data_IF_526961481685
#
_entry.id   IF_526961481685
#
_cell.length_a   1.000
_cell.length_b   1.000
_cell.length_c   1.000
_cell.angle_alpha   90.00
_cell.angle_beta   90.00
_cell.angle_gamma   90.00
#
_symmetry.space_group_name_H-M   'P 1'
#
loop_
_entity.id
_entity.type
_entity.pdbx_description
1 polymer ?
#
# COMPACT_ATOMS: atom_id res chain seq x y z
N UNK A 1 8.73 -14.66 -23.85
CA UNK A 1 9.69 -14.19 -23.47
C UNK A 1 10.10 -14.30 -22.53
N UNK A 2 10.15 -14.50 -21.50
CA UNK A 2 10.14 -14.46 -20.03
C UNK A 2 11.56 -14.98 -19.61
N UNK A 3 12.12 -16.50 -20.53
CA UNK A 3 12.70 -16.52 -20.80
C UNK A 3 14.56 -16.02 -21.07
N UNK A 4 14.65 -15.04 -20.59
CA UNK A 4 15.90 -14.60 -20.77
C UNK A 4 15.97 -13.54 -19.46
N UNK A 5 15.91 -14.09 -18.34
CA UNK A 5 16.37 -13.70 -17.28
C UNK A 5 17.50 -14.33 -17.26
N UNK A 6 18.69 -13.08 -16.61
CA UNK A 6 20.12 -13.21 -16.93
C UNK A 6 20.73 -14.80 -16.30
N UNK A 7 21.86 -14.72 -16.08
CA UNK A 7 22.64 -15.76 -15.46
C UNK A 7 21.89 -16.37 -14.06
N UNK A 8 21.43 -17.20 -13.56
CA UNK A 8 20.66 -17.27 -11.91
C UNK A 8 21.66 -17.42 -10.99
N UNK A 9 21.27 -16.42 -10.11
CA UNK A 9 21.98 -16.13 -9.22
C UNK A 9 21.58 -17.49 -7.85
N UNK A 10 22.37 -18.55 -7.28
CA UNK A 10 22.30 -19.26 -6.23
C UNK A 10 21.73 -18.96 -5.06
N UNK A 11 21.61 -18.14 -4.77
CA UNK A 11 21.18 -17.22 -3.31
C UNK A 11 19.56 -17.61 -2.94
N UNK A 12 19.32 -19.09 -2.17
CA UNK A 12 17.70 -18.80 -2.41
C UNK A 12 17.54 -17.87 -1.46
N UNK A 13 15.96 -16.61 -1.44
CA UNK A 13 15.36 -15.56 -0.91
C UNK A 13 14.53 -16.05 -0.28
N UNK A 14 13.91 -15.90 0.86
CA UNK A 14 12.45 -15.94 1.93
C UNK A 14 11.91 -14.73 2.21
N UNK A 15 10.19 -15.09 1.66
CA UNK A 15 9.72 -13.86 1.50
C UNK A 15 8.15 -14.59 2.49
N UNK A 16 8.39 -13.58 3.70
CA UNK A 16 7.49 -14.25 4.39
C UNK A 16 6.04 -13.13 4.49
N UNK A 17 4.57 -13.61 3.57
CA UNK A 17 3.88 -13.20 3.57
C UNK A 17 3.80 -12.65 2.01
N UNK A 18 2.95 -13.29 1.43
CA UNK A 18 2.50 -12.97 0.01
C UNK A 18 1.00 -11.50 -0.41
N UNK A 19 1.19 -11.06 0.69
CA UNK A 19 0.91 -9.39 0.23
C UNK A 19 1.29 -8.57 -0.44
N UNK A 20 0.86 -7.39 -1.35
CA UNK A 20 1.56 -6.56 -1.73
C UNK A 20 3.24 -6.38 -1.46
N UNK A 21 3.31 -6.17 -0.41
CA UNK A 21 4.52 -6.10 -0.26
C UNK A 21 5.43 -7.06 -0.70
N UNK A 22 5.44 -8.16 0.07
CA UNK A 22 6.12 -9.71 -0.38
C UNK A 22 5.81 -9.87 -1.92
N UNK A 23 4.96 -9.70 -2.47
CA UNK A 23 4.76 -9.82 -3.84
C UNK A 23 6.32 -9.41 -4.55
N UNK A 24 5.49 -7.91 -4.24
CA UNK A 24 6.68 -6.98 -5.11
C UNK A 24 8.16 -7.37 -4.68
N UNK A 25 8.24 -7.74 -3.87
CA UNK A 25 9.57 -8.12 -3.67
C UNK A 25 9.96 -9.26 -4.20
N UNK A 26 9.61 -10.16 -4.17
CA UNK A 26 9.42 -11.22 -4.96
C UNK A 26 9.51 -11.67 -6.44
N UNK A 27 8.57 -10.43 -7.15
CA UNK A 27 9.04 -10.14 -8.31
C UNK A 27 10.29 -9.55 -8.74
N UNK A 28 10.72 -8.50 -7.97
CA UNK A 28 11.72 -8.03 -8.53
C UNK A 28 13.47 -8.45 -7.87
N UNK A 29 12.96 -9.27 -7.62
CA UNK A 29 14.29 -10.45 -6.70
C UNK A 29 14.20 -11.66 -8.06
N UNK A 30 12.79 -12.51 -8.26
CA UNK A 30 12.64 -13.16 -9.79
C UNK A 30 13.10 -12.40 -10.97
N UNK A 31 12.38 -11.66 -11.21
CA UNK A 31 13.79 -10.85 -12.68
C UNK A 31 15.22 -10.69 -12.38
N UNK A 32 15.58 -10.55 -11.35
CA UNK A 32 16.86 -10.44 -11.09
C UNK A 32 17.41 -11.78 -11.49
N UNK A 33 16.72 -13.08 -11.12
CA UNK A 33 17.33 -14.41 -11.43
C UNK A 33 17.14 -15.01 -10.22
N UNK A 34 16.68 -14.53 -8.52
CA UNK A 34 17.04 -15.23 -7.37
C UNK A 34 15.82 -16.52 -7.62
N UNK A 35 16.37 -17.68 -6.81
CA UNK A 35 15.30 -18.71 -6.86
C UNK A 35 14.61 -18.10 -5.34
N UNK A 36 13.39 -17.53 -5.09
CA UNK A 36 12.84 -17.19 -4.41
C UNK A 36 11.12 -18.01 -3.93
N UNK A 37 10.93 -18.52 -2.89
CA UNK A 37 9.97 -19.16 -2.27
C UNK A 37 9.47 -17.60 -0.94
N UNK A 38 8.18 -17.73 -1.56
CA UNK A 38 7.05 -17.00 -0.99
C UNK A 38 6.76 -18.14 0.53
N UNK A 39 6.60 -17.64 1.49
CA UNK A 39 5.72 -18.45 2.44
C UNK A 39 4.68 -17.69 2.88
N UNK A 40 3.02 -18.60 2.89
CA UNK A 40 1.93 -17.58 3.44
C UNK A 40 1.24 -18.30 4.23
N UNK A 41 0.48 -17.63 5.09
CA UNK A 41 0.10 -18.76 6.39
C UNK A 41 -1.37 -19.46 5.87
N UNK A 42 -2.34 -17.86 4.88
CA UNK A 42 -3.54 -18.08 4.22
C UNK A 42 -3.06 -19.49 3.20
N UNK A 43 -4.68 -20.03 2.43
CA UNK A 43 -4.67 -20.40 1.53
C UNK A 43 -4.42 -19.71 0.13
N UNK A 44 -4.28 -18.92 0.49
CA UNK A 44 -4.53 -18.13 -1.02
C UNK A 44 -3.49 -16.67 -0.98
N UNK A 45 -2.99 -16.00 -1.89
CA UNK A 45 -1.71 -15.24 -1.83
C UNK A 45 -2.39 -13.78 -2.38
N UNK A 46 -1.85 -12.64 -1.98
CA UNK A 46 -2.80 -11.14 -2.17
C UNK A 46 -2.85 -10.24 -1.13
N UNK A 47 -2.84 -11.33 0.38
CA UNK A 47 -2.93 -10.45 1.49
C UNK A 47 -4.09 -9.69 1.63
N UNK A 48 -3.70 -8.45 1.95
CA UNK A 48 -5.39 -7.50 1.87
C UNK A 48 -5.98 -7.43 0.50
N UNK A 49 -5.24 -7.76 -0.43
CA UNK A 49 -5.83 -6.96 -1.76
C UNK A 49 -6.56 -8.23 -1.90
N UNK A 50 -6.79 -9.60 -1.66
CA UNK A 50 -7.17 -10.40 -1.23
C UNK A 50 -8.24 -10.74 -0.76
N UNK A 51 -8.17 -10.95 1.04
CA UNK A 51 -8.69 -10.88 1.77
C UNK A 51 -9.43 -9.73 2.38
N UNK A 52 -9.14 -8.34 1.94
CA UNK A 52 -10.03 -7.44 2.95
C UNK A 52 -10.56 -6.81 1.98
N UNK A 53 -10.07 -5.91 0.42
CA UNK A 53 -10.47 -5.15 -0.10
C UNK A 53 -11.88 -5.93 -0.95
N UNK A 54 -12.95 -5.82 -0.98
CA UNK A 54 -13.90 -6.82 -1.48
C UNK A 54 -13.68 -6.92 -3.20
N UNK A 55 -14.71 -7.76 -3.68
CA UNK A 55 -14.41 -7.83 -5.26
C UNK A 55 -14.83 -6.61 -5.88
N UNK A 56 -16.09 -6.18 -5.47
CA UNK A 56 -16.66 -4.87 -6.19
C UNK A 56 -15.55 -3.72 -6.17
N UNK A 57 -14.52 -3.56 -5.52
CA UNK A 57 -13.46 -2.87 -5.86
C UNK A 57 -11.94 -3.08 -6.70
N UNK A 58 -12.05 -4.44 -6.32
CA UNK A 58 -10.90 -4.99 -7.16
C UNK A 58 -10.92 -6.39 -7.10
N UNK A 59 -11.33 -6.56 -8.36
CA UNK A 59 -11.81 -8.26 -8.94
C UNK A 59 -10.59 -8.98 -8.51
N UNK A 60 -11.14 -10.21 -8.28
CA UNK A 60 -10.02 -11.58 -7.97
C UNK A 60 -9.08 -12.07 -8.25
N UNK A 61 -9.85 -12.06 -9.95
CA UNK A 61 -9.02 -12.48 -11.22
C UNK A 61 -7.58 -11.81 -11.45
N UNK A 62 -8.42 -10.40 -11.68
CA UNK A 62 -6.87 -9.21 -11.94
C UNK A 62 -5.23 -9.69 -10.61
N UNK A 63 -6.18 -9.79 -9.58
CA UNK A 63 -4.86 -9.82 -8.29
C UNK A 63 -3.91 -11.08 -8.72
N UNK A 64 -4.99 -12.62 -9.21
CA UNK A 64 -4.85 -13.43 -9.56
C UNK A 64 -3.11 -13.63 -10.74
N UNK A 65 -4.44 -13.13 -11.95
CA UNK A 65 -3.94 -12.52 -12.91
C UNK A 65 -1.48 -12.00 -12.70
N UNK A 66 -1.62 -11.33 -12.06
CA UNK A 66 -0.82 -10.73 -11.66
C UNK A 66 0.12 -11.69 -11.03
N UNK A 67 -0.69 -12.29 -10.18
CA UNK A 67 0.70 -13.14 -8.97
C UNK A 67 0.91 -14.22 -9.96
N UNK A 68 0.02 -14.82 -11.30
CA UNK A 68 0.58 -15.65 -12.10
C UNK A 68 1.95 -15.73 -13.08
N UNK A 69 1.54 -14.32 -13.29
CA UNK A 69 3.29 -13.37 -13.93
C UNK A 69 4.73 -13.94 -12.32
N UNK A 70 4.30 -13.83 -11.47
CA UNK A 70 4.97 -14.78 -10.84
C UNK A 70 5.46 -15.92 -10.32
N UNK A 71 4.61 -16.59 -10.54
CA UNK A 71 4.55 -18.41 -10.63
C UNK A 71 5.24 -18.44 -12.16
N UNK A 72 5.00 -17.68 -13.47
CA UNK A 72 5.54 -18.38 -14.70
C UNK A 72 7.59 -17.95 -14.46
N UNK A 73 7.40 -16.29 -13.25
CA UNK A 73 9.07 -16.40 -13.35
C UNK A 73 9.68 -17.35 -12.43
N UNK A 74 8.87 -18.19 -11.72
CA UNK A 74 9.63 -19.58 -10.87
C UNK A 74 9.66 -19.09 -9.56
N UNK A 75 8.87 -18.27 -9.04
CA UNK A 75 8.88 -18.42 -7.52
C UNK A 75 7.85 -18.97 -7.00
N UNK A 76 8.30 -19.82 -6.31
CA UNK A 76 7.79 -20.87 -5.43
C UNK A 76 6.84 -20.10 -4.47
N UNK A 77 5.16 -20.81 -4.01
CA UNK A 77 4.12 -20.26 -3.48
C UNK A 77 4.08 -21.61 -1.92
N UNK A 78 4.78 -21.57 -0.76
CA UNK A 78 4.37 -22.34 0.10
C UNK A 78 3.02 -21.84 1.31
N UNK A 79 1.96 -22.33 1.01
CA UNK A 79 0.88 -21.45 1.78
C UNK A 79 0.31 -22.38 2.98
N UNK A 80 -0.21 -21.82 4.25
CA UNK A 80 -0.46 -22.98 4.87
C UNK A 80 1.11 -22.65 6.19
N UNK A 81 1.83 -22.05 5.61
CA UNK A 81 2.68 -22.10 6.81
C UNK A 81 2.83 -20.26 7.25
N UNK A 82 2.82 -20.70 8.82
CA UNK A 82 2.75 -19.40 9.72
C UNK A 82 4.07 -19.32 10.17
N UNK A 83 5.05 -18.50 9.86
CA UNK A 83 6.41 -18.19 10.35
C UNK A 83 6.40 -17.80 11.75
N UNK A 84 7.41 -18.17 12.53
CA UNK A 84 6.68 -17.98 14.11
C UNK A 84 6.26 -18.90 14.91
N UNK A 85 5.30 -20.06 14.19
CA UNK A 85 4.50 -20.80 14.48
C UNK A 85 5.09 -22.42 13.94
N UNK A 86 4.94 -22.57 13.10
CA UNK A 86 5.09 -24.09 12.25
C UNK A 86 6.54 -23.70 11.56
N UNK A 87 7.00 -22.51 11.58
CA UNK A 87 8.51 -22.74 10.69
C UNK A 87 9.08 -21.43 11.29
N UNK A 88 10.27 -21.45 11.48
CA UNK A 88 11.22 -20.37 12.65
C UNK A 88 12.37 -19.74 11.24
N UNK A 89 12.17 -18.60 11.95
CA UNK A 89 13.74 -17.86 11.02
C UNK A 89 14.95 -18.72 10.98
N UNK A 90 15.26 -19.24 12.37
CA UNK A 90 16.34 -20.33 12.06
C UNK A 90 16.36 -21.54 11.30
N UNK A 91 15.06 -21.90 11.13
CA UNK A 91 14.71 -22.81 10.18
C UNK A 91 14.85 -22.97 8.54
N UNK A 92 14.43 -21.38 8.63
CA UNK A 92 14.49 -20.98 6.80
C UNK A 92 16.05 -20.17 6.81
N UNK A 93 16.97 -20.10 7.79
CA UNK A 93 18.69 -20.66 7.53
C UNK A 93 19.20 -21.63 7.34
N UNK A 94 19.24 -22.65 8.17
CA UNK A 94 19.21 -23.84 7.82
C UNK A 94 18.93 -24.54 6.79
N UNK A 95 17.46 -24.13 6.05
CA UNK A 95 17.56 -24.55 4.64
C UNK A 95 17.83 -23.96 3.51
N UNK A 96 19.25 -22.72 3.99
CA UNK A 96 20.31 -22.54 3.19
C UNK A 96 19.56 -20.85 2.66
N UNK A 97 18.45 -20.12 2.91
CA UNK A 97 18.15 -19.17 2.58
C UNK A 97 19.15 -18.18 2.87
N UNK A 98 19.16 -16.89 2.24
CA UNK A 98 20.65 -16.51 2.58
C UNK A 98 20.33 -14.75 2.91
N UNK A 99 18.84 -14.64 2.76
CA UNK A 99 18.22 -13.86 3.10
C UNK A 99 16.32 -13.74 3.10
N UNK A 100 15.91 -12.99 4.29
CA UNK A 100 14.29 -13.29 5.02
C UNK A 100 13.66 -11.72 4.15
N UNK A 101 12.79 -11.81 3.27
CA UNK A 101 12.09 -10.38 4.05
C UNK A 101 10.70 -10.95 4.56
N UNK A 102 10.32 -9.71 5.49
CA UNK A 102 9.04 -10.36 6.32
C UNK A 102 8.13 -8.96 5.85
N UNK A 103 6.92 -9.22 5.36
CA UNK A 103 5.87 -8.82 4.83
C UNK A 103 4.65 -9.37 5.50
N UNK A 104 4.18 -9.51 6.55
CA UNK A 104 2.99 -10.33 7.04
C UNK A 104 2.14 -9.44 7.20
N UNK A 105 2.34 -8.00 7.31
CA UNK A 105 1.50 -6.77 6.91
C UNK A 105 0.25 -6.35 8.44
N UNK A 106 -0.50 -5.80 8.62
CA UNK A 106 -1.39 -5.92 9.65
C UNK A 106 -2.44 -6.09 9.58
N UNK A 107 -2.63 -7.80 9.71
CA UNK A 107 -4.06 -8.50 9.51
C UNK A 107 -4.76 -8.54 10.80
N UNK A 108 -4.68 -8.07 11.69
CA UNK A 108 -5.18 -8.37 12.49
C UNK A 108 -6.47 -6.96 13.18
N UNK A 109 -7.71 -7.18 12.98
CA UNK A 109 -8.52 -6.29 13.14
C UNK A 109 -8.38 -5.64 14.74
N UNK A 110 -9.12 -4.67 14.91
CA UNK A 110 -8.85 -3.83 16.46
C UNK A 110 -10.32 -3.99 16.44
N UNK A 111 -10.58 -4.58 17.72
CA UNK A 111 -12.06 -4.47 18.28
C UNK A 111 -12.69 -3.07 19.07
N UNK A 112 -13.75 -3.07 19.07
CA UNK A 112 -14.03 -1.65 19.76
C UNK A 112 -13.93 -1.22 20.62
N UNK A 113 -13.23 -2.27 21.51
CA UNK A 113 -12.76 -1.70 22.73
C UNK A 113 -14.02 -1.43 24.07
N UNK A 114 -15.33 -2.05 23.96
CA UNK A 114 -15.72 -1.63 25.03
C UNK A 114 -16.53 -3.08 25.36
N UNK A 115 -17.00 -3.48 26.68
CA UNK A 115 -17.73 -4.45 27.46
C UNK A 115 -18.78 -5.00 25.88
N UNK A 116 -18.36 -6.05 26.30
CA UNK A 116 -19.46 -6.79 24.92
C UNK A 116 -18.78 -7.58 23.00
N UNK A 117 -17.31 -7.24 23.82
CA UNK A 117 -16.32 -7.71 22.29
C UNK A 117 -16.66 -8.48 22.36
N UNK A 118 -16.62 -9.71 23.18
CA UNK A 118 -16.57 -10.74 23.05
C UNK A 118 -17.73 -11.55 22.60
N UNK A 119 -18.99 -10.84 22.81
CA UNK A 119 -19.98 -11.95 21.92
C UNK A 119 -20.37 -12.16 20.94
N UNK A 120 -20.71 -13.03 20.92
CA UNK A 120 -21.55 -13.67 19.31
C UNK A 120 -21.93 -12.55 17.85
N UNK A 121 -21.41 -12.66 17.17
CA UNK A 121 -22.44 -11.50 16.21
C UNK A 121 -21.59 -10.13 16.34
N UNK A 122 -20.47 -10.27 17.14
CA UNK A 122 -19.41 -9.00 17.40
C UNK A 122 -18.10 -9.61 16.27
N UNK A 123 -17.75 -8.93 15.41
CA UNK A 123 -16.51 -9.02 14.59
C UNK A 123 -15.83 -7.69 14.34
N UNK A 124 -14.37 -7.92 14.38
CA UNK A 124 -14.10 -7.19 13.43
C UNK A 124 -14.06 -6.69 12.20
N UNK A 125 -13.68 -5.78 11.15
CA UNK A 125 -14.25 -5.50 9.76
C UNK A 125 -13.14 -6.51 9.01
N UNK A 126 -11.66 -6.67 9.51
CA UNK A 126 -10.56 -7.74 8.74
C UNK A 126 -11.33 -8.99 8.53
N UNK A 127 -11.68 -9.71 9.86
CA UNK A 127 -12.37 -10.64 10.13
C UNK A 127 -13.46 -10.83 9.55
N UNK A 128 -14.44 -9.99 9.09
CA UNK A 128 -15.73 -10.63 8.61
C UNK A 128 -15.37 -9.89 6.98
N UNK A 129 -14.48 -9.22 6.75
CA UNK A 129 -14.31 -9.03 5.41
C UNK A 129 -13.37 -10.44 4.48
N UNK A 130 -12.29 -10.82 5.09
CA UNK A 130 -11.81 -11.95 5.00
C UNK A 130 -12.80 -13.14 4.64
N UNK A 131 -13.67 -13.08 5.74
CA UNK A 131 -15.01 -13.92 5.47
C UNK A 131 -15.67 -13.91 4.47
N UNK A 132 -16.20 -12.80 4.43
CA UNK A 132 -16.49 -12.70 2.73
C UNK A 132 -15.65 -12.53 1.51
N UNK A 133 -14.87 -12.37 1.57
CA UNK A 133 -13.77 -12.60 0.47
C UNK A 133 -13.73 -13.92 0.29
N UNK A 134 -13.24 -15.05 1.20
CA UNK A 134 -13.19 -16.28 0.74
C UNK A 134 -14.55 -16.88 0.27
N UNK A 135 -15.67 -16.56 0.38
CA UNK A 135 -16.51 -17.03 0.03
C UNK A 135 -17.65 -17.48 1.13
N UNK A 136 -17.22 -17.30 2.47
CA UNK A 136 -18.09 -17.43 3.72
C UNK A 136 -19.28 -16.92 3.82
N UNK A 137 -20.04 -17.09 4.67
CA UNK A 137 -21.64 -16.33 5.31
C UNK A 137 -21.70 -16.07 6.44
N UNK A 138 -20.46 -15.15 6.81
CA UNK A 138 -20.49 -14.70 7.93
C UNK A 138 -22.45 -14.58 8.64
N UNK A 139 -22.54 -15.17 9.77
CA UNK A 139 -24.27 -14.94 10.42
C UNK A 139 -24.38 -13.63 10.87
N UNK A 140 -24.91 -12.28 9.99
CA UNK A 140 -24.91 -11.25 10.77
C UNK A 140 -26.08 -10.56 11.53
N UNK A 141 -27.27 -11.50 10.91
CA UNK A 141 -28.84 -10.88 10.87
C UNK A 141 -28.83 -9.91 9.69
N UNK A 142 -30.48 -8.83 10.48
CA UNK A 142 -30.73 -8.15 9.58
C UNK A 142 -30.15 -6.64 9.91
N UNK A 143 -30.06 -6.33 11.09
CA UNK A 143 -29.85 -4.95 11.63
C UNK A 143 -27.74 -4.98 12.10
N UNK A 144 -26.98 -4.34 10.90
CA UNK A 144 -25.75 -4.33 11.65
C UNK A 144 -25.08 -2.96 11.88
N UNK A 145 -24.89 -3.05 12.94
CA UNK A 145 -23.85 -1.68 13.36
C UNK A 145 -22.53 -2.00 13.03
N UNK A 146 -21.71 -0.84 12.34
CA UNK A 146 -20.68 -0.94 11.53
C UNK A 146 -19.84 0.50 12.90
N UNK A 147 -18.90 0.06 13.22
CA UNK A 147 -17.85 0.76 13.84
C UNK A 147 -17.07 1.38 12.90
N UNK A 148 -16.88 3.13 12.47
CA UNK A 148 -15.50 3.52 11.87
C UNK A 148 -16.02 4.42 10.80
N UNK A 149 -14.93 5.25 10.25
CA UNK A 149 -14.78 6.07 8.97
C UNK A 149 -14.28 6.11 8.18
N UNK A 150 -13.62 5.35 8.13
CA UNK A 150 -12.50 4.81 6.90
C UNK A 150 -12.80 4.01 5.95
N UNK A 151 -12.23 3.82 4.77
CA UNK A 151 -11.92 2.95 3.65
C UNK A 151 -13.06 1.45 4.22
N UNK A 152 -12.34 1.07 4.97
CA UNK A 152 -12.26 -0.51 6.06
C UNK A 152 -14.11 -0.34 6.69
N UNK A 153 -14.44 0.95 6.75
CA UNK A 153 -15.49 0.85 7.65
C UNK A 153 -16.87 1.09 6.10
N UNK A 154 -16.98 1.47 5.10
CA UNK A 154 -17.22 1.77 4.11
C UNK A 154 -17.58 0.66 3.40
N UNK A 155 -16.30 -0.25 3.15
CA UNK A 155 -16.40 -1.76 2.19
C UNK A 155 -16.80 -2.52 3.33
N UNK A 156 -16.73 -2.61 4.75
CA UNK A 156 -17.74 -3.84 5.61
C UNK A 156 -19.26 -3.49 5.30
N UNK A 157 -19.34 -1.86 5.71
CA UNK A 157 -20.76 -1.21 5.71
C UNK A 157 -21.51 -2.01 3.84
N UNK A 158 -20.93 -1.53 2.81
CA UNK A 158 -21.56 -1.94 1.74
C UNK A 158 -21.11 -3.53 1.04
N UNK A 159 -20.51 -4.20 2.26
CA UNK A 159 -20.04 -5.25 1.80
C UNK A 159 -21.48 -6.31 2.68
N UNK A 160 -21.81 -5.69 3.72
CA UNK A 160 -23.18 -6.34 4.78
C UNK A 160 -24.80 -5.79 4.02
N UNK A 161 -24.48 -4.38 3.67
CA UNK A 161 -25.53 -4.54 2.49
C UNK A 161 -25.92 -5.73 1.05
N UNK A 162 -24.70 -5.53 0.61
CA UNK A 162 -25.10 -6.90 -0.59
C UNK A 162 -25.28 -8.24 0.57
N UNK A 163 -25.32 -8.75 1.98
CA UNK A 163 -25.51 -9.77 2.26
C UNK A 163 -26.95 -9.35 2.87
N UNK A 164 -27.82 -8.31 2.34
CA UNK A 164 -29.17 -7.94 2.56
C UNK A 164 -29.38 -7.46 4.31
N UNK A 165 -28.26 -7.13 4.82
CA UNK A 165 -28.30 -6.09 6.10
C UNK A 165 -28.86 -5.18 6.06
N UNK A 166 -30.10 -4.20 7.15
CA UNK A 166 -29.84 -2.84 6.84
C UNK A 166 -28.44 -2.43 7.66
N UNK A 167 -27.79 -1.25 7.74
CA UNK A 167 -26.30 -1.91 7.99
C UNK A 167 -26.76 0.20 8.48
N UNK A 168 -26.13 0.47 9.81
CA UNK A 168 -26.14 1.51 10.51
C UNK A 168 -24.80 1.51 10.74
N UNK A 169 -23.90 2.50 9.87
CA UNK A 169 -22.33 3.43 10.24
C UNK A 169 -22.24 4.57 11.41
N UNK A 170 -21.52 3.77 12.33
CA UNK A 170 -21.23 4.82 13.59
C UNK A 170 -20.01 5.53 13.61
N UNK A 171 -20.19 6.75 13.40
CA UNK A 171 -18.76 7.46 13.43
C UNK A 171 -18.59 8.87 14.53
N UNK A 172 -17.89 8.47 15.48
CA UNK A 172 -17.67 9.43 16.08
C UNK A 172 -17.02 11.04 16.42
N UNK A 173 -16.91 11.57 14.90
CA UNK A 173 -17.21 12.83 14.58
C UNK A 173 -17.99 12.79 13.04
N UNK A 174 -17.79 14.30 12.87
CA UNK A 174 -18.68 14.54 11.82
C UNK A 174 -18.51 13.98 10.41
N UNK A 175 -18.99 14.27 9.46
CA UNK A 175 -18.56 13.61 8.20
C UNK A 175 -17.44 14.50 7.52
N UNK A 176 -17.13 15.59 7.67
CA UNK A 176 -16.01 16.31 6.83
C UNK A 176 -14.73 15.57 7.77
N UNK A 177 -14.87 14.79 9.32
CA UNK A 177 -13.90 14.44 9.98
C UNK A 177 -13.30 13.04 9.23
N UNK A 178 -14.42 12.48 8.09
CA UNK A 178 -14.15 10.99 7.54
C UNK A 178 -12.94 10.79 7.22
N UNK A 179 -12.31 10.11 7.34
CA UNK A 179 -11.04 9.65 6.45
C UNK A 179 -11.67 8.77 5.06
N UNK A 180 -12.50 8.29 4.96
CA UNK A 180 -13.03 7.74 3.64
C UNK A 180 -12.91 9.21 2.44
N UNK A 181 -13.16 8.28 1.83
CA UNK A 181 -13.30 9.35 0.53
C UNK A 181 -14.58 9.97 -0.05
N UNK A 182 -14.90 10.99 -0.45
CA UNK A 182 -16.01 11.21 -0.33
C UNK A 182 -16.84 10.65 -1.17
N UNK A 183 -16.66 9.81 -2.19
CA UNK A 183 -16.99 9.54 -3.41
C UNK A 183 -17.58 7.93 -3.05
N UNK A 184 -16.50 7.33 -2.10
CA UNK A 184 -17.05 6.14 -1.67
C UNK A 184 -17.77 6.16 -0.39
N UNK A 185 -18.21 7.28 0.17
CA UNK A 185 -18.92 7.61 1.33
C UNK A 185 -20.16 8.08 0.55
N UNK A 186 -21.03 8.50 -0.76
CA UNK A 186 -21.69 8.98 -1.28
C UNK A 186 -22.12 7.64 -2.11
N UNK A 187 -21.56 6.12 -2.22
CA UNK A 187 -21.94 5.24 -3.09
C UNK A 187 -22.72 4.20 -2.17
N UNK A 188 -21.87 4.56 -0.90
CA UNK A 188 -22.57 3.43 0.00
C UNK A 188 -23.78 4.50 0.63
N UNK A 189 -23.94 5.80 0.38
CA UNK A 189 -25.32 6.25 0.97
C UNK A 189 -25.94 5.53 -0.25
N UNK A 190 -26.28 5.81 -1.27
CA UNK A 190 -26.67 5.55 -2.58
C UNK A 190 -27.12 3.70 -2.22
N UNK A 191 -26.37 2.72 -2.13
CA UNK A 191 -26.60 2.08 -1.47
C UNK A 191 -27.56 1.31 -0.50
N UNK A 192 -28.00 2.58 0.26
CA UNK A 192 -28.66 2.52 1.86
C UNK A 192 -27.99 2.60 2.86
N UNK A 193 -26.22 2.63 2.83
CA UNK A 193 -25.50 3.10 4.24
C UNK A 193 -26.39 3.86 5.21
N UNK A 194 -26.69 3.61 6.43
CA UNK A 194 -27.08 4.83 6.87
C UNK A 194 -26.43 5.44 7.83
N UNK A 195 -25.92 6.38 7.75
CA UNK A 195 -24.67 7.17 8.38
C UNK A 195 -25.31 7.91 10.06
N UNK A 196 -24.47 7.54 10.93
CA UNK A 196 -24.80 8.33 12.31
C UNK A 196 -23.37 8.94 12.76
N UNK A 197 -23.51 10.20 12.70
CA UNK A 197 -22.13 10.47 13.07
C UNK A 197 -22.13 11.36 14.65
N UNK A 198 -21.39 11.91 15.27
CA UNK A 198 -21.06 12.29 16.44
C UNK A 198 -21.57 11.01 17.66
N UNK A 199 -21.39 9.52 17.26
CA UNK A 199 -21.78 8.49 18.25
C UNK A 199 -20.74 8.02 18.18
N UNK A 200 -20.12 7.43 19.33
CA UNK A 200 -19.35 6.38 19.87
C UNK A 200 -19.66 4.78 20.63
N UNK A 201 -19.61 4.18 20.18
CA UNK A 201 -19.67 2.76 21.20
C UNK A 201 -19.39 2.96 21.95
N UNK A 202 -20.21 2.73 23.59
CA UNK A 202 -20.15 2.77 25.00
C UNK A 202 -19.81 1.29 25.21
N UNK A 203 -21.19 0.26 24.70
CA UNK A 203 -21.24 -0.93 25.18
C UNK A 203 -22.08 -1.94 24.29
N UNK A 204 -21.94 -3.07 24.19
CA UNK A 204 -22.32 -3.88 23.15
C UNK A 204 -23.10 -5.14 24.23
N UNK A 205 -24.58 -4.70 23.99
CA UNK A 205 -25.07 -5.81 24.72
C UNK A 205 -25.39 -7.06 24.02
N UNK A 206 -25.74 -7.89 24.68
CA UNK A 206 -26.21 -9.48 24.75
C UNK A 206 -27.39 -10.52 25.53
N UNK A 207 -27.95 -10.64 24.89
CA UNK A 207 -28.96 -12.01 25.30
C UNK A 207 -28.13 -13.37 25.14
N UNK A 208 -28.16 -13.93 26.15
CA UNK A 208 -27.66 -15.55 26.00
C UNK A 208 -26.48 -15.87 25.45
N UNK A 209 -25.29 -14.85 25.51
CA UNK A 209 -24.00 -14.90 24.81
C UNK A 209 -23.85 -14.25 23.45
N UNK A 210 -25.05 -13.37 22.92
CA UNK A 210 -24.93 -13.24 21.45
C UNK A 210 -25.70 -11.81 21.43
N UNK A 211 -24.75 -10.59 20.83
CA UNK A 211 -25.40 -9.40 20.37
C UNK A 211 -26.56 -8.98 20.25
N UNK A 212 -27.33 -8.28 20.67
CA UNK A 212 -28.76 -7.62 20.23
C UNK A 212 -28.85 -6.40 20.79
N UNK A 213 -28.13 -5.84 21.00
CA UNK A 213 -28.07 -3.98 20.91
C UNK A 213 -26.97 -3.39 20.74
N UNK A 214 -26.23 -2.18 20.58
CA UNK A 214 -25.41 -1.13 21.11
C UNK A 214 -25.86 -0.05 21.50
N UNK A 215 -25.12 0.33 22.73
CA UNK A 215 -25.42 1.50 23.79
C UNK A 215 -24.19 2.68 22.98
N UNK A 216 -24.51 3.80 22.74
CA UNK A 216 -23.88 4.75 22.15
C UNK A 216 -23.59 5.54 22.55
N UNK A 217 -22.97 6.61 22.76
CA UNK A 217 -22.99 8.23 23.03
C UNK A 217 -23.05 9.34 22.82
N UNK A 218 -23.44 9.69 22.50
CA UNK A 218 -23.70 11.56 22.20
C UNK A 218 -22.25 12.45 21.75
N UNK A 219 -21.92 12.95 20.93
CA UNK A 219 -20.53 13.09 20.87
C UNK A 219 -20.70 14.71 20.78
N UNK A 220 -19.69 15.44 20.68
CA UNK A 220 -19.43 16.72 20.71
C UNK A 220 -17.70 17.00 20.51
N UNK A 221 -17.71 17.80 18.82
CA UNK A 221 -16.33 18.59 18.58
C UNK A 221 -15.50 18.96 19.53
N UNK A 222 -14.91 18.86 20.22
CA UNK A 222 -13.53 19.87 21.09
C UNK A 222 -12.81 20.56 19.70
N UNK A 223 -11.96 21.56 20.26
CA UNK A 223 -11.12 22.51 20.03
C UNK A 223 -10.34 21.56 18.84
N UNK A 224 -9.91 21.47 17.49
CA UNK A 224 -9.00 21.60 16.48
C UNK A 224 -7.77 21.78 17.78
N UNK A 225 -6.82 20.09 17.33
CA UNK A 225 -5.47 20.49 17.47
C UNK A 225 -4.66 20.80 16.98
N UNK A 226 -3.34 20.63 16.69
CA UNK A 226 -2.02 21.20 16.22
C UNK A 226 -2.47 21.14 14.69
N UNK A 227 -2.46 19.90 14.73
CA UNK A 227 -2.99 19.35 12.90
C UNK A 227 -4.32 19.81 12.05
N UNK A 228 -4.78 20.66 13.45
CA UNK A 228 -6.48 20.83 12.62
C UNK A 228 -7.66 19.54 13.38
N UNK A 229 -7.20 18.51 13.91
CA UNK A 229 -8.31 17.88 14.22
C UNK A 229 -8.60 17.68 15.35
N UNK A 230 -9.87 18.03 15.37
CA UNK A 230 -10.84 18.22 16.20
C UNK A 230 -11.01 16.76 17.27
N UNK A 231 -10.81 16.72 18.67
CA UNK A 231 -10.96 15.71 19.39
C UNK A 231 -12.70 15.57 19.92
N UNK A 232 -13.31 14.06 19.79
CA UNK A 232 -14.52 13.83 19.96
C UNK A 232 -14.73 14.08 21.45
N UNK A 233 -15.45 14.70 22.34
CA UNK A 233 -15.89 14.63 23.62
C UNK A 233 -17.44 14.25 24.33
N UNK A 234 -17.46 13.03 25.03
CA UNK A 234 -18.85 13.01 25.29
C UNK A 234 -19.71 13.74 25.57
N UNK A 235 -21.15 13.55 25.94
CA UNK A 235 -21.93 14.68 25.98
C UNK A 235 -22.58 14.05 27.27
N UNK A 236 -22.44 12.64 27.37
CA UNK A 236 -23.29 12.26 28.87
C UNK A 236 -24.62 11.29 28.27
N UNK A 237 -24.90 11.96 27.45
CA UNK A 237 -26.29 11.33 26.16
C UNK A 237 -26.07 9.84 26.14
N UNK A 238 -27.31 8.59 25.94
CA UNK A 238 -27.08 7.91 25.61
C UNK A 238 -28.28 7.36 24.91
N UNK A 239 -27.89 6.30 23.81
CA UNK A 239 -29.10 6.20 22.96
C UNK A 239 -28.51 3.92 22.86
N UNK A 240 -29.48 3.07 22.99
CA UNK A 240 -29.71 2.04 22.75
C UNK A 240 -30.27 2.10 21.52
N UNK A 241 -29.11 0.96 20.39
CA UNK A 241 -29.44 0.69 18.92
C UNK A 241 -30.11 -0.76 18.93
N UNK A 242 -30.94 -1.39 18.54
CA UNK A 242 -31.32 -2.89 18.41
C UNK A 242 -30.30 -3.19 17.43
N UNK A 243 -29.57 -4.36 16.96
CA UNK A 243 -29.23 -4.82 16.18
C UNK A 243 -28.35 -6.50 16.90
N UNK A 244 -28.11 -6.97 15.52
CA UNK A 244 -27.92 -8.35 15.24
C UNK A 244 -26.47 -8.42 14.89
N UNK A 245 -25.45 -7.30 14.52
CA UNK A 245 -24.48 -8.32 15.19
C UNK A 245 -24.01 -6.26 14.86
N UNK A 246 -22.27 -6.16 15.38
CA UNK A 246 -21.54 -5.35 15.70
C UNK A 246 -20.15 -5.72 14.29
N UNK A 247 -19.71 -4.81 13.91
CA UNK A 247 -18.96 -4.69 12.87
C UNK A 247 -17.69 -3.63 13.64
N UNK A 248 -16.74 -4.04 13.75
CA UNK A 248 -15.35 -2.80 14.06
C UNK A 248 -14.66 -2.76 13.13
N UNK A 249 -14.53 -1.54 12.63
CA UNK A 249 -13.44 -1.30 11.74
C UNK A 249 -12.49 -0.21 11.95
N UNK A 250 -12.01 0.20 13.13
CA UNK A 250 -11.47 0.87 13.82
C UNK A 250 -10.18 1.37 13.30
N UNK A 251 -9.38 0.44 12.78
CA UNK A 251 -8.06 0.07 12.42
C UNK A 251 -7.82 -1.61 12.21
N UNK A 252 -6.71 -1.33 12.26
CA UNK A 252 -5.56 -2.88 11.65
C UNK A 252 -4.80 -3.17 13.00
N UNK A 253 -3.85 -4.21 13.22
CA UNK A 253 -3.29 -4.26 14.12
C UNK A 253 -2.10 -5.36 13.27
N UNK A 254 -0.60 -5.22 13.70
CA UNK A 254 0.37 -5.77 13.32
C UNK A 254 0.13 -6.97 14.53
N UNK A 255 0.14 -8.67 13.39
CA UNK A 255 0.16 -9.39 14.74
C UNK A 255 1.50 -10.39 13.84
N UNK A 256 3.00 -10.86 15.29
CA UNK A 256 4.40 -11.03 14.22
C UNK A 256 4.06 -12.70 14.68
N UNK A 257 3.31 -13.24 14.89
CA UNK A 257 2.84 -14.69 14.95
C UNK A 257 3.95 -15.47 15.83
N UNK A 258 4.92 -14.45 16.87
CA UNK A 258 5.83 -15.56 17.43
C UNK A 258 7.05 -14.87 16.58
N UNK A 259 7.38 -14.84 15.46
CA UNK A 259 8.56 -14.15 14.60
C UNK A 259 9.50 -13.65 15.62
N UNK A 260 9.31 -12.31 16.14
CA UNK A 260 10.29 -12.13 17.33
C UNK A 260 10.35 -12.53 18.46
N UNK A 261 9.55 -13.81 18.92
CA UNK A 261 10.05 -14.99 19.95
C UNK A 261 11.45 -15.27 19.61
N UNK A 262 12.65 -15.02 20.38
CA UNK A 262 14.31 -15.42 20.11
C UNK A 262 14.87 -14.47 18.86
N UNK A 263 13.97 -13.51 17.87
CA UNK A 263 14.99 -12.82 17.25
C UNK A 263 15.65 -11.50 17.90
N UNK A 264 16.50 -10.74 17.23
CA UNK A 264 16.78 -9.71 17.26
C UNK A 264 16.24 -7.72 17.20
N UNK A 265 14.70 -8.92 16.23
CA UNK A 265 13.73 -7.67 15.60
C UNK A 265 13.49 -6.47 17.15
N UNK A 266 13.53 -5.45 16.75
CA UNK A 266 13.12 -4.55 17.63
C UNK A 266 11.96 -3.49 17.29
N UNK A 267 11.26 -3.63 18.07
CA UNK A 267 9.38 -3.23 17.65
C UNK A 267 9.71 -1.34 18.01
N UNK A 268 8.82 -1.15 17.72
CA UNK A 268 8.15 0.47 17.44
C UNK A 268 6.64 0.21 18.52
N UNK A 269 6.54 1.55 18.69
CA UNK A 269 5.23 1.69 19.95
C UNK A 269 3.71 1.17 19.40
N UNK A 270 3.55 0.37 18.27
CA UNK A 270 2.38 -0.10 18.16
C UNK A 270 2.73 -1.45 16.56
N UNK A 271 4.06 -2.48 17.26
CA UNK A 271 3.93 -3.63 16.99
C UNK A 271 5.04 -4.07 15.69
N UNK A 272 5.32 -2.34 15.54
CA UNK A 272 5.53 -2.12 13.70
C UNK A 272 7.38 -2.96 14.48
N UNK A 273 7.79 -3.45 13.06
CA UNK A 273 9.26 -3.38 13.00
C UNK A 273 10.22 -2.50 12.35
N UNK A 274 11.15 -1.67 12.96
CA UNK A 274 11.89 -1.12 13.24
C UNK A 274 12.76 -1.32 12.05
N UNK A 275 13.04 -0.51 10.74
CA UNK A 275 14.21 -1.06 10.31
C UNK A 275 15.10 0.61 9.39
N UNK A 276 16.22 0.11 9.23
CA UNK A 276 16.67 0.95 8.33
C UNK A 276 16.04 1.79 7.33
N UNK A 277 15.79 3.26 7.35
CA UNK A 277 14.59 3.82 6.14
C UNK A 277 15.66 3.49 4.47
N UNK A 278 16.20 3.65 4.63
CA UNK A 278 17.15 3.56 3.15
C UNK A 278 17.45 2.07 2.71
N UNK A 279 17.41 1.23 3.74
CA UNK A 279 17.18 -0.12 3.17
C UNK A 279 16.25 -1.54 3.33
N UNK A 280 15.45 -1.36 4.37
CA UNK A 280 14.89 -1.91 5.12
C UNK A 280 15.25 -2.97 6.12
N UNK A 281 16.38 -3.10 5.96
CA UNK A 281 17.43 -4.05 6.61
C UNK A 281 16.75 -3.90 8.40
N UNK A 282 16.51 -4.93 8.82
CA UNK A 282 16.46 -4.96 10.54
C UNK A 282 17.94 -4.95 11.16
N UNK A 283 17.50 -5.36 12.64
CA UNK A 283 19.04 -5.18 13.46
C UNK A 283 19.47 -7.01 12.97
N UNK A 284 19.08 -7.80 12.73
CA UNK A 284 19.37 -9.25 11.69
C UNK A 284 19.94 -8.70 10.44
N UNK A 285 21.36 -9.01 10.26
CA UNK A 285 21.71 -8.72 8.92
C UNK A 285 21.18 -9.47 7.95
N UNK A 286 20.63 -10.19 7.85
CA UNK A 286 19.93 -11.24 7.07
C UNK A 286 18.51 -11.25 6.99
N UNK A 287 17.93 -10.49 7.66
CA UNK A 287 16.53 -9.56 7.62
C UNK A 287 15.68 -8.52 7.20
N UNK A 288 14.80 -8.49 6.46
CA UNK A 288 14.53 -7.28 5.88
C UNK A 288 13.35 -7.63 6.28
N UNK A 289 12.17 -6.12 6.46
CA UNK A 289 11.06 -5.99 6.68
C UNK A 289 10.43 -4.64 5.61
N UNK A 290 9.25 -4.61 5.42
CA UNK A 290 8.56 -3.44 4.79
C UNK A 290 7.26 -3.77 4.85
N UNK A 291 6.01 -2.48 4.00
CA UNK A 291 4.73 -2.76 4.06
C UNK A 291 3.94 -2.01 5.57
N UNK A 292 3.06 -2.40 5.61
CA UNK A 292 2.27 -2.36 6.73
C UNK A 292 3.13 -2.76 7.98
N UNK A 293 4.04 -4.05 7.62
CA UNK A 293 4.77 -4.30 9.24
C UNK A 293 5.84 -3.41 9.55
N UNK A 294 6.38 -2.42 9.10
CA UNK A 294 7.20 -1.51 9.05
C UNK A 294 6.25 -0.04 9.39
N UNK A 295 5.50 0.50 8.43
CA UNK A 295 4.75 1.70 8.90
C UNK A 295 3.63 1.61 9.45
N UNK A 296 2.91 0.65 9.84
CA UNK A 296 1.92 0.56 10.02
C UNK A 296 0.75 0.40 8.64
N UNK A 297 -0.67 0.37 8.85
CA UNK A 297 -1.47 0.05 7.61
C UNK A 297 -1.10 1.29 6.68
N UNK A 298 -1.07 1.10 5.71
CA UNK A 298 -0.85 2.27 4.41
C UNK A 298 -2.36 2.09 3.20
N UNK A 299 -1.47 2.74 1.96
CA UNK A 299 -2.07 2.06 0.65
C UNK A 299 -0.97 1.02 -0.01
N UNK A 300 -1.51 -0.09 -0.67
CA UNK A 300 -1.02 -0.51 -1.74
C UNK A 300 -0.30 -0.62 -2.49
N UNK A 301 -0.13 0.95 -2.71
CA UNK A 301 1.34 1.16 -3.10
C UNK A 301 2.62 1.71 -2.43
N UNK A 302 2.53 2.01 -1.38
CA UNK A 302 3.71 2.04 -0.26
C UNK A 302 4.00 0.82 0.25
N UNK A 303 3.53 -0.39 -0.07
CA UNK A 303 3.95 -1.52 0.42
C UNK A 303 4.81 -2.34 -1.27
N UNK A 304 4.40 -2.14 -1.72
CA UNK A 304 4.71 -1.97 -3.51
C UNK A 304 5.92 -1.59 -3.54
N UNK A 305 6.28 -0.62 -2.94
CA UNK A 305 7.46 0.31 -3.28
C UNK A 305 8.60 0.04 -2.34
N UNK A 306 7.83 -0.57 -0.86
CA UNK A 306 8.84 -1.15 0.32
C UNK A 306 9.98 -2.20 -0.17
N UNK A 307 8.64 -3.29 -1.17
CA UNK A 307 8.82 -4.29 -1.45
C UNK A 307 10.43 -4.40 -2.60
N UNK A 308 9.63 -3.56 -3.99
CA UNK A 308 10.87 -2.96 -4.49
C UNK A 308 12.06 -2.54 -3.87
N UNK A 309 12.02 -1.40 -3.18
CA UNK A 309 13.59 -1.05 -2.31
C UNK A 309 14.12 -2.51 -1.34
N UNK A 310 13.35 -2.99 -0.98
CA UNK A 310 13.67 -4.16 -0.39
C UNK A 310 14.61 -5.21 -1.08
N UNK A 311 14.27 -5.16 -1.83
CA UNK A 311 15.08 -6.42 -3.05
C UNK A 311 16.44 -5.67 -4.00
N UNK A 312 16.14 -4.74 -4.08
CA UNK A 312 18.03 -3.98 -4.05
C UNK A 312 18.31 -3.97 -3.05
N UNK A 313 17.66 -3.77 -1.57
CA UNK A 313 18.86 -4.24 -0.95
C UNK A 313 19.73 -5.56 -0.28
N UNK A 314 18.07 -6.65 -0.39
CA UNK A 314 18.88 -7.45 -0.29
C UNK A 314 19.55 -8.29 -1.38
N UNK A 315 19.51 -8.19 -2.83
CA UNK A 315 20.93 -8.04 -3.64
C UNK A 315 21.77 -8.19 -3.52
N UNK A 316 22.27 -6.68 -2.92
CA UNK A 316 23.14 -6.01 -2.70
C UNK A 316 23.69 -6.94 -0.91
N UNK A 317 22.59 -7.25 -0.22
CA UNK A 317 23.41 -8.10 0.81
C UNK A 317 23.88 -9.00 0.78
N UNK A 318 23.24 -10.02 -0.45
CA UNK A 318 24.14 -10.90 -0.61
C UNK A 318 24.98 -11.23 -1.86
N UNK A 319 25.30 -10.06 -1.93
CA UNK A 319 26.56 -9.79 -2.90
C UNK A 319 27.98 -8.97 -2.25
N UNK A 320 28.59 -9.26 -1.25
CA UNK A 320 29.66 -8.91 -0.69
C UNK A 320 30.46 -7.86 -1.64
N UNK A 321 30.66 -6.63 -0.57
CA UNK A 321 31.70 -5.28 -1.74
C UNK A 321 30.68 -4.78 -1.90
N UNK A 322 29.51 -4.92 -2.49
CA UNK A 322 28.07 -4.00 -2.82
C UNK A 322 28.00 -2.50 -1.20
N UNK A 323 27.81 -1.59 -2.10
CA UNK A 323 26.90 -0.78 -0.59
C UNK A 323 26.01 -0.60 -0.75
N UNK A 324 25.30 -0.57 0.47
CA UNK A 324 23.86 -0.83 1.22
C UNK A 324 23.56 0.69 0.56
N UNK A 325 23.80 1.53 0.10
CA UNK A 325 23.71 3.03 0.55
C UNK A 325 24.12 3.72 -1.12
N UNK A 326 25.45 3.35 -1.26
CA UNK A 326 25.45 4.40 -2.42
C UNK A 326 24.91 4.36 -3.90
N UNK A 327 23.99 4.87 -4.46
CA UNK A 327 23.62 5.22 -5.70
C UNK A 327 21.96 4.55 -5.23
N UNK A 328 21.63 5.21 -4.40
CA UNK A 328 20.15 5.43 -3.52
C UNK A 328 19.32 6.41 -4.21
N UNK A 329 18.28 6.63 -4.81
CA UNK A 329 17.32 7.75 -5.22
C UNK A 329 16.81 7.84 -3.71
N UNK A 330 17.38 9.10 -3.16
CA UNK A 330 16.65 9.50 -2.13
C UNK A 330 15.49 10.93 -2.92
N UNK A 331 14.27 9.81 -2.97
CA UNK A 331 13.05 11.22 -3.19
C UNK A 331 12.30 11.82 -2.16
N UNK A 332 13.03 13.04 -2.14
CA UNK A 332 11.96 13.99 -1.45
C UNK A 332 11.08 14.28 -2.03
N UNK A 333 9.86 13.76 -1.82
CA UNK A 333 8.56 14.55 -2.35
C UNK A 333 8.29 15.82 -1.29
N UNK A 334 8.27 16.63 -1.97
CA UNK A 334 7.37 17.99 -1.63
C UNK A 334 5.79 18.18 -1.76
N UNK A 335 5.29 18.17 -0.84
CA UNK A 335 3.71 18.30 -0.94
C UNK A 335 3.73 19.79 -1.40
N UNK A 336 3.12 19.94 -2.84
CA UNK A 336 2.94 21.64 -3.55
C UNK A 336 1.55 21.88 -2.76
N UNK A 337 1.36 22.88 -1.92
CA UNK A 337 -0.15 23.23 -2.00
C UNK A 337 -0.98 23.69 -3.55
N UNK A 338 -1.97 23.20 -3.72
CA UNK A 338 -2.55 23.59 -4.67
C UNK A 338 -3.04 25.62 -4.91
N UNK A 339 -3.28 25.69 -3.54
CA UNK A 339 -3.28 26.81 -3.42
C UNK A 339 -2.52 28.24 -3.55
N UNK A 340 -0.71 27.61 -3.46
CA UNK A 340 0.18 28.26 -3.90
C UNK A 340 0.67 28.32 -4.67
N UNK A 341 -0.10 27.20 -5.81
CA UNK A 341 0.87 26.66 -7.54
C UNK A 341 -0.22 27.66 -8.01
N UNK A 342 0.74 29.00 -8.33
CA UNK A 342 0.60 29.96 -9.97
C UNK A 342 0.37 29.54 -11.22
N UNK A 343 -0.71 29.02 -11.33
CA UNK A 343 -1.35 28.14 -12.86
C UNK A 343 -1.67 29.44 -13.96
N UNK A 344 -0.82 29.55 -15.10
CA UNK A 344 -1.17 30.39 -16.12
C UNK A 344 -2.53 29.93 -16.05
N UNK A 345 -3.75 31.06 -15.93
CA UNK A 345 -5.08 30.91 -16.57
C UNK A 345 -4.98 30.63 -18.04
N UNK A 346 -4.26 30.86 -18.73
CA UNK A 346 -4.43 31.32 -20.47
C UNK A 346 -3.85 30.14 -20.93
N UNK A 347 -3.71 29.15 -20.27
CA UNK A 347 -3.53 27.81 -20.80
C UNK A 347 -4.03 26.83 -19.93
N UNK A 348 -5.04 26.88 -19.65
CA UNK A 348 -6.28 26.22 -19.00
C UNK A 348 -7.47 25.85 -19.84
N UNK A 349 -7.88 24.56 -20.15
CA UNK A 349 -9.28 24.56 -20.39
C UNK A 349 -10.02 23.98 -19.15
N UNK A 350 -11.42 24.98 -18.89
CA UNK A 350 -12.09 24.63 -17.66
C UNK A 350 -13.49 23.79 -17.89
N UNK A 351 -13.28 22.59 -18.82
CA UNK A 351 -13.87 21.46 -19.60
C UNK A 351 -14.24 21.10 -18.31
N UNK A 352 -15.44 20.63 -17.74
CA UNK A 352 -15.21 19.51 -16.49
C UNK A 352 -14.81 17.79 -16.78
N UNK A 353 -14.74 17.59 -15.95
CA UNK A 353 -13.94 16.09 -15.38
C UNK A 353 -15.42 15.52 -15.89
N UNK A 354 -14.71 14.52 -17.12
CA UNK A 354 -15.76 13.25 -17.22
C UNK A 354 -16.03 12.20 -16.32
N UNK A 355 -16.93 12.01 -16.26
CA UNK A 355 -17.59 10.82 -15.26
C UNK A 355 -18.06 9.63 -16.07
N UNK A 356 -17.14 8.37 -16.05
CA UNK A 356 -17.78 7.05 -16.60
C UNK A 356 -18.91 7.07 -16.16
N UNK A 357 -19.88 6.01 -16.47
CA UNK A 357 -21.32 5.93 -16.28
C UNK A 357 -21.09 4.32 -15.36
N UNK A 358 -21.21 4.38 -14.29
CA UNK A 358 -21.25 3.67 -13.63
C UNK A 358 -22.84 2.25 -13.39
N UNK A 359 -22.64 1.13 -12.91
CA UNK A 359 -23.95 0.36 -12.96
C UNK A 359 -24.93 1.00 -11.75
N UNK A 360 -25.87 0.89 -11.55
CA UNK A 360 -26.80 2.02 -10.35
C UNK A 360 -26.64 0.94 -8.87
N UNK A 361 -27.00 2.07 -8.31
CA UNK A 361 -26.81 1.34 -6.74
C UNK A 361 -27.81 0.08 -6.39
N UNK A 362 -29.04 -0.18 -7.01
CA UNK A 362 -29.90 -1.31 -7.02
C UNK A 362 -29.38 -2.46 -7.70
N UNK A 363 -28.27 -2.36 -8.43
CA UNK A 363 -27.42 -3.63 -9.23
C UNK A 363 -26.42 -3.68 -8.42
N UNK A 364 -25.88 -2.61 -7.97
CA UNK A 364 -24.59 -2.66 -6.89
C UNK A 364 -24.78 -3.79 -5.91
N UNK A 365 -26.17 -3.44 -5.03
CA UNK A 365 -26.73 -4.34 -4.03
C UNK A 365 -26.53 -6.20 -3.81
N UNK A 366 -27.17 -6.10 -5.77
CA UNK A 366 -27.19 -7.45 -5.78
C UNK A 366 -26.34 -8.31 -6.03
N UNK A 367 -24.94 -7.77 -6.45
CA UNK A 367 -23.66 -8.55 -7.01
C UNK A 367 -22.48 -8.38 -5.80
N UNK A 368 -21.38 -8.68 -6.13
CA UNK A 368 -19.56 -8.24 -5.57
C UNK A 368 -18.85 -7.81 -6.95
N UNK A 369 -19.57 -8.13 -8.10
CA UNK A 369 -18.91 -7.57 -8.97
C UNK A 369 -18.59 -5.99 -8.87
N UNK A 370 -17.39 -5.55 -9.77
CA UNK A 370 -17.25 -4.14 -9.76
C UNK A 370 -18.17 -3.83 -11.30
N UNK A 371 -18.86 -2.41 -10.87
CA UNK A 371 -19.89 -2.56 -11.81
C UNK A 371 -19.35 -0.80 -12.30
N UNK A 372 -17.84 -0.07 -11.78
CA UNK A 372 -17.17 0.86 -12.44
C UNK A 372 -17.39 0.60 -14.07
N UNK A 373 -17.68 1.78 -14.30
CA UNK A 373 -17.68 1.74 -16.39
C UNK A 373 -16.52 2.33 -16.53
N UNK A 374 -16.33 2.33 -18.21
CA UNK A 374 -14.73 2.56 -18.42
C UNK A 374 -15.63 4.26 -19.56
N UNK A 375 -14.16 5.13 -19.57
CA UNK A 375 -14.73 5.78 -20.49
C UNK A 375 -15.01 5.85 -21.98
N UNK A 376 -16.51 6.59 -22.21
CA UNK A 376 -15.99 6.01 -24.40
C UNK A 376 -14.89 7.22 -24.76
N UNK A 377 -14.64 6.82 -25.84
CA UNK A 377 -13.42 7.46 -26.71
C UNK A 377 -13.48 8.60 -26.76
N UNK A 378 -15.02 9.82 -27.21
CA UNK A 378 -15.06 10.71 -27.00
C UNK A 378 -14.88 11.41 -25.12
N UNK A 379 -15.02 10.51 -24.32
CA UNK A 379 -14.68 10.95 -22.72
C UNK A 379 -13.26 10.96 -22.72
N UNK A 380 -12.82 9.82 -22.97
CA UNK A 380 -11.12 9.81 -23.23
C UNK A 380 -10.61 10.66 -23.47
N UNK A 381 -10.96 11.20 -25.15
CA UNK A 381 -10.33 12.96 -25.14
C UNK A 381 -10.64 13.55 -24.86
N UNK A 382 -11.71 14.14 -23.69
CA UNK A 382 -12.04 15.21 -23.27
C UNK A 382 -11.13 15.06 -21.90
N UNK A 383 -10.95 13.89 -21.28
CA UNK A 383 -10.06 14.28 -20.07
C UNK A 383 -8.57 13.94 -20.53
N UNK A 384 -8.18 13.66 -22.00
CA UNK A 384 -6.70 13.79 -22.12
C UNK A 384 -6.24 14.82 -22.53
N UNK A 385 -7.01 15.53 -22.65
CA UNK A 385 -7.14 17.19 -23.57
C UNK A 385 -6.73 18.03 -22.12
N UNK A 386 -7.42 17.89 -21.08
CA UNK A 386 -7.23 18.86 -19.82
C UNK A 386 -6.19 17.90 -19.24
N UNK A 387 -5.87 17.06 -19.15
CA UNK A 387 -4.54 16.18 -18.41
C UNK A 387 -3.20 17.47 -18.40
N UNK A 388 -3.07 17.47 -17.26
CA UNK A 388 -1.75 18.81 -17.14
C UNK A 388 -0.18 17.60 -17.38
N UNK A 389 -0.09 16.24 -17.54
CA UNK A 389 1.39 15.70 -17.82
C UNK A 389 1.98 16.14 -16.51
N UNK A 390 1.44 16.36 -15.32
CA UNK A 390 1.87 16.17 -13.91
C UNK A 390 2.51 14.76 -13.14
N UNK A 391 2.08 13.78 -13.88
CA UNK A 391 2.93 12.87 -13.39
C UNK A 391 4.57 13.14 -12.94
N UNK A 392 4.47 12.85 -11.94
CA UNK A 392 6.39 12.94 -10.93
C UNK A 392 6.80 12.55 -12.13
N UNK A 393 7.88 13.60 -13.65
CA UNK A 393 8.75 13.35 -13.93
C UNK A 393 10.08 13.42 -13.22
N UNK A 394 10.76 11.77 -12.79
CA UNK A 394 11.57 12.17 -12.82
C UNK A 394 12.88 11.92 -13.27
N UNK A 395 13.81 13.25 -13.41
CA UNK A 395 14.84 12.87 -14.19
C UNK A 395 16.11 12.53 -13.29
N UNK A 396 16.64 11.56 -14.22
CA UNK A 396 17.58 11.07 -13.25
C UNK A 396 19.04 11.37 -14.02
N UNK A 397 19.72 12.19 -13.65
CA UNK A 397 20.74 13.46 -14.33
C UNK A 397 22.14 12.36 -14.75
N UNK A 398 22.06 11.79 -13.50
CA UNK A 398 23.02 10.51 -14.21
C UNK A 398 22.94 9.23 -15.20
N UNK A 399 21.85 9.04 -15.46
CA UNK A 399 21.61 8.65 -16.67
C UNK A 399 20.81 8.94 -17.65
N UNK A 400 20.88 10.77 -17.79
CA UNK A 400 20.69 11.50 -18.61
C UNK A 400 21.40 11.23 -19.83
N UNK A 401 21.21 11.35 -21.16
CA UNK A 401 22.15 11.52 -22.28
C UNK A 401 21.91 13.09 -23.00
N UNK A 402 20.75 13.53 -22.66
CA UNK A 402 20.81 14.77 -23.12
C UNK A 402 20.14 14.68 -24.21
N UNK A 403 19.37 13.54 -24.83
CA UNK A 403 18.94 13.59 -26.22
C UNK A 403 17.85 14.39 -26.41
N UNK A 404 16.88 15.22 -25.81
CA UNK A 404 16.27 16.16 -26.08
C UNK A 404 14.69 15.77 -26.18
N UNK A 405 14.59 14.22 -26.08
CA UNK A 405 13.29 13.65 -26.32
C UNK A 405 11.99 14.10 -25.38
N UNK A 406 12.53 14.54 -24.30
CA UNK A 406 11.65 14.53 -22.66
C UNK A 406 11.07 16.21 -23.44
N UNK A 407 12.06 17.26 -24.09
CA UNK A 407 11.65 18.56 -23.92
C UNK A 407 10.42 18.44 -25.55
N UNK A 408 10.55 17.91 -26.43
CA UNK A 408 9.95 17.27 -27.43
C UNK A 408 8.43 16.61 -27.39
N UNK A 409 8.68 15.71 -26.24
CA UNK A 409 7.16 15.12 -25.44
C UNK A 409 6.24 16.45 -24.48
N UNK A 410 7.43 17.33 -23.93
CA UNK A 410 6.40 18.08 -23.06
C UNK A 410 5.34 18.61 -23.60
N UNK A 411 4.55 18.80 -23.25
CA UNK A 411 3.39 20.18 -24.39
C UNK A 411 3.29 21.27 -24.05
N UNK A 412 3.65 21.28 -22.17
CA UNK A 412 4.10 23.01 -21.59
C UNK A 412 4.99 23.61 -21.88
N UNK A 413 5.83 23.03 -22.70
CA UNK A 413 7.23 22.99 -22.67
C UNK A 413 8.26 23.61 -21.19
N UNK A 414 7.98 22.77 -19.87
CA UNK A 414 8.04 22.64 -18.93
C UNK A 414 9.84 22.46 -18.66
N UNK A 415 10.34 21.17 -19.76
CA UNK A 415 11.19 20.85 -19.65
C UNK A 415 12.25 21.27 -20.65
N UNK A 416 13.57 22.05 -20.27
CA UNK A 416 14.94 22.66 -21.36
C UNK A 416 16.17 21.71 -20.77
N UNK A 417 16.15 21.65 -22.29
CA UNK A 417 18.33 21.19 -21.83
C UNK A 417 19.23 22.50 -21.67
N UNK A 418 19.69 22.85 -20.61
CA UNK A 418 20.63 23.64 -20.47
C UNK A 418 22.22 23.12 -21.09
N UNK A 419 22.89 23.66 -22.07
CA UNK A 419 24.09 23.12 -21.70
C UNK A 419 25.09 23.59 -21.01
N UNK A 420 25.77 22.20 -20.10
CA UNK A 420 26.21 22.28 -19.03
C UNK A 420 27.82 22.67 -19.39
N UNK A 421 28.45 22.20 -20.32
CA UNK A 421 29.58 21.35 -21.02
C UNK A 421 29.68 21.79 -22.20
N UNK A 422 30.64 22.31 -22.93
CA UNK A 422 30.78 22.64 -24.51
C UNK A 422 31.83 21.23 -24.99
N UNK A 423 31.52 20.32 -24.74
CA UNK A 423 31.97 18.86 -24.90
C UNK A 423 30.97 18.24 -26.32
N UNK A 424 31.59 18.30 -27.65
CA UNK A 424 31.58 17.75 -28.74
C UNK A 424 31.72 16.56 -28.52
N UNK A 425 30.39 15.28 -28.10
CA UNK A 425 30.68 14.25 -28.73
C UNK A 425 31.11 13.49 -30.19
N UNK A 426 32.17 12.58 -29.46
CA UNK A 426 32.89 11.90 -30.51
C UNK A 426 32.68 10.53 -30.76
N UNK A 427 32.61 9.68 -31.94
CA UNK A 427 32.67 8.47 -32.21
C UNK A 427 33.23 7.72 -30.92
N UNK A 428 32.80 6.81 -30.61
CA UNK A 428 33.63 6.05 -29.11
C UNK A 428 35.35 5.97 -29.34
N UNK A 429 35.33 4.95 -30.56
CA UNK A 429 37.26 4.99 -30.68
C UNK A 429 37.94 6.49 -30.90
N UNK A 430 36.84 7.32 -31.20
CA UNK A 430 38.14 8.75 -31.32
C UNK A 430 38.13 9.37 -30.37
N UNK A 431 37.21 9.46 -29.38
CA UNK A 431 36.64 9.60 -27.95
C UNK A 431 37.96 8.67 -27.17
N UNK A 432 38.32 7.17 -27.20
CA UNK A 432 39.31 6.79 -26.55
C UNK A 432 40.51 6.92 -27.45
N UNK A 433 41.00 8.04 -28.28
CA UNK A 433 42.30 7.83 -29.24
C UNK A 433 42.28 9.60 -28.22
N UNK A 434 41.40 9.95 -28.01
CA UNK A 434 41.48 11.43 -27.14
C UNK A 434 41.76 11.29 -25.90
N UNK A 435 41.42 10.43 -25.45
CA UNK A 435 41.60 10.55 -23.42
C UNK A 435 42.90 9.79 -23.98
N UNK A 436 43.07 9.19 -24.45
CA UNK A 436 44.89 8.69 -24.55
C UNK A 436 45.61 9.54 -25.11
N UNK A 437 45.48 10.26 -25.81
CA UNK A 437 46.39 11.48 -26.00
C UNK A 437 46.16 12.67 -25.10
N UNK A 438 45.14 12.57 -24.34
CA UNK A 438 45.36 13.91 -23.37
C UNK A 438 45.29 13.69 -22.04
N UNK A 439 45.56 12.39 -21.84
CA UNK A 439 46.10 11.75 -20.50
C UNK A 439 47.49 12.27 -19.88
N UNK A 440 48.72 11.93 -20.82
CA UNK A 440 49.96 13.05 -20.45
C UNK A 440 49.92 14.39 -20.18
N UNK A 441 49.40 15.28 -20.82
CA UNK A 441 48.74 16.25 -20.37
C UNK A 441 47.96 16.42 -18.95
N UNK A 442 46.82 16.01 -19.15
CA UNK A 442 46.21 15.94 -17.51
C UNK A 442 47.26 15.40 -16.64
N UNK A 443 48.06 14.10 -16.91
CA UNK A 443 48.94 14.00 -15.35
C UNK A 443 49.97 15.03 -15.45
N UNK A 444 50.38 15.69 -16.47
CA UNK A 444 51.63 16.96 -16.40
C UNK A 444 51.00 18.47 -15.58
N UNK A 445 49.47 18.57 -15.76
CA UNK A 445 48.58 19.42 -15.09
C UNK A 445 48.69 19.20 -13.45
N UNK A 446 48.17 18.00 -13.42
CA UNK A 446 47.99 17.46 -11.80
C UNK A 446 49.79 17.73 -11.31
N UNK A 447 50.69 16.85 -11.67
CA UNK A 447 52.09 17.26 -11.23
C UNK A 447 52.67 18.40 -10.45
N UNK A 448 52.02 19.69 -11.88
CA UNK A 448 52.36 20.91 -11.59
C UNK A 448 51.81 21.95 -10.56
N UNK A 449 50.25 21.02 -10.69
CA UNK A 449 49.57 21.71 -9.42
C UNK A 449 49.74 20.87 -7.74
N UNK A 450 50.56 20.16 -8.04
CA UNK A 450 51.07 19.28 -6.03
C UNK A 450 52.27 19.78 -6.21
N UNK A 451 53.14 20.38 -7.35
CA UNK A 451 54.44 21.21 -7.06
C UNK A 451 54.91 22.65 -6.70
N UNK A 452 53.02 23.29 -7.00
CA UNK A 452 53.35 24.54 -6.57
C UNK A 452 51.95 24.95 -5.15
N UNK A 453 52.40 24.12 -4.30
CA UNK A 453 52.16 24.22 -2.57
C UNK A 453 53.26 23.80 -2.16
#
# INVERSE_FOLDING_TARGET
MLNQIGRPYPEKIAVIGAGPAGLSCAYYLAVKGYPVTVFEKESVPGGMLTLGIPSFRLEKDVVNAEIDVLKELGVEFRFGVEVGKNMTLDALRADGYKAIYLAVGASKGTPAGCPGDDLKGVFTGVEFLRAVNLGKRPTIGKKVAVIGGGNVAIDVARAAVRRGADVTLLYRRGREEMPAADEEVAEAEAEGVKFRFLCAPVEILGEKGKATAVKVETMTLGEPDEKGRRKPVGTGEFETLAVSAVISAIGQQIDLCGIDAGSKLRLGKRGTVLVDPATYQTDEPDVFAGGDLVTGPKFAIDAIAAGKEAAVSIHRFVHPGQSQLIGRDHRDYKSLDPATVAVPIESFDNTPRQHAHDGSAEEAKKTFHDLRGVFTEEQMKKETERCLGCGAVVLNEDQCIGCGICTTKCKFDAIRLEKVNDTHGREYFRTLLTVAGNTPAAIGRLVRKTRGR
#
